data_IF_736624613628
#
_entry.id   IF_736624613628
#
_cell.length_a   1.000
_cell.length_b   1.000
_cell.length_c   1.000
_cell.angle_alpha   90.00
_cell.angle_beta   90.00
_cell.angle_gamma   90.00
#
_symmetry.space_group_name_H-M   'P 1'
#
loop_
_entity.id
_entity.type
_entity.pdbx_description
1 polymer ?
#
# COMPACT_ATOMS: atom_id res chain seq x y z
N UNK A 1 6.45 27.21 9.72
CA UNK A 1 6.22 25.61 10.46
C UNK A 1 5.22 25.69 11.36
N UNK A 2 4.16 25.10 10.49
CA UNK A 2 2.81 24.39 11.47
C UNK A 2 3.53 22.97 12.50
N UNK A 3 3.21 23.20 13.21
CA UNK A 3 3.43 21.59 14.35
C UNK A 3 2.38 20.62 13.98
N UNK A 4 1.72 20.68 13.36
CA UNK A 4 0.59 19.89 13.12
C UNK A 4 0.83 18.64 12.20
N UNK A 5 1.42 19.00 11.23
CA UNK A 5 2.07 18.11 10.15
C UNK A 5 3.26 16.60 10.95
N UNK A 6 3.91 17.41 11.38
CA UNK A 6 5.39 16.19 12.19
C UNK A 6 4.39 15.24 13.56
N UNK A 7 3.33 16.24 13.90
CA UNK A 7 2.36 15.12 15.02
C UNK A 7 1.50 13.85 14.40
N UNK A 8 0.82 14.79 13.17
CA UNK A 8 0.29 13.22 12.05
C UNK A 8 1.19 12.45 11.88
N UNK A 9 2.41 12.57 10.88
CA UNK A 9 3.34 12.11 10.63
C UNK A 9 3.76 11.24 11.54
N UNK A 10 3.74 11.58 12.62
CA UNK A 10 4.75 10.36 13.50
C UNK A 10 3.54 9.82 14.22
N UNK A 11 2.46 10.11 14.71
CA UNK A 11 0.71 9.13 15.14
C UNK A 11 1.37 8.32 13.85
N UNK A 12 0.68 8.90 12.52
CA UNK A 12 0.65 7.55 11.57
C UNK A 12 1.67 6.58 11.60
N UNK A 13 3.14 6.57 11.51
CA UNK A 13 4.15 6.19 11.86
C UNK A 13 3.18 4.68 12.95
N UNK A 14 3.31 4.96 14.13
CA UNK A 14 3.11 4.28 15.53
C UNK A 14 1.59 3.67 15.20
N UNK A 15 0.70 4.16 14.68
CA UNK A 15 -0.74 3.86 14.48
C UNK A 15 -0.39 2.16 13.12
N UNK A 16 -0.06 2.83 12.35
CA UNK A 16 0.35 1.63 11.18
C UNK A 16 0.90 0.58 11.56
N UNK A 17 2.17 0.54 12.76
CA UNK A 17 2.54 -0.43 13.21
C UNK A 17 2.19 -1.22 14.29
N UNK A 18 1.30 -0.61 15.05
CA UNK A 18 -0.11 -1.55 15.90
C UNK A 18 -0.43 -2.73 15.07
N UNK A 19 -1.20 -2.89 14.31
CA UNK A 19 -1.30 -4.20 13.30
C UNK A 19 -0.37 -5.43 12.87
N UNK A 20 1.03 -4.78 12.93
CA UNK A 20 1.96 -5.44 12.45
C UNK A 20 2.37 -6.94 12.38
N UNK A 21 2.31 -7.10 14.00
CA UNK A 21 2.31 -8.37 14.61
C UNK A 21 1.19 -9.28 13.82
N UNK A 22 -0.04 -8.78 14.07
CA UNK A 22 -1.40 -9.93 14.03
C UNK A 22 -1.35 -10.63 12.57
N UNK A 23 -0.94 -9.15 11.79
CA UNK A 23 -1.14 -9.62 10.45
C UNK A 23 0.25 -10.89 9.79
N UNK A 24 1.77 -10.38 10.38
CA UNK A 24 2.80 -11.09 9.76
C UNK A 24 2.33 -12.78 10.69
N UNK A 25 1.42 -12.73 12.03
CA UNK A 25 1.43 -14.65 12.43
C UNK A 25 -0.31 -14.69 11.28
N UNK A 26 -0.76 -13.95 10.86
CA UNK A 26 -1.73 -14.27 9.71
C UNK A 26 -1.26 -14.54 8.26
N UNK A 27 0.11 -14.28 8.35
CA UNK A 27 1.04 -14.87 6.77
C UNK A 27 -0.06 -13.50 5.93
N UNK A 28 -0.42 -12.54 6.43
CA UNK A 28 -0.76 -11.94 5.05
C UNK A 28 0.49 -10.41 4.46
N UNK A 29 1.05 -11.09 3.22
CA UNK A 29 1.84 -10.45 3.02
C UNK A 29 2.05 -8.89 2.52
N UNK A 30 0.44 -9.24 1.51
CA UNK A 30 0.05 -7.82 1.11
C UNK A 30 0.39 -6.68 1.83
N UNK A 31 -1.03 -6.79 3.28
CA UNK A 31 -1.03 -5.91 4.63
C UNK A 31 0.17 -5.59 5.15
N UNK A 32 1.25 -6.76 5.24
CA UNK A 32 2.45 -6.17 5.76
C UNK A 32 2.97 -5.30 5.06
N UNK A 33 3.21 -5.26 3.52
CA UNK A 33 4.06 -4.55 3.07
C UNK A 33 3.42 -3.28 2.92
N UNK A 34 1.81 -3.01 2.93
CA UNK A 34 0.91 -1.86 2.99
C UNK A 34 1.46 -0.97 4.58
N UNK A 35 1.73 -1.58 5.42
CA UNK A 35 1.87 -1.69 6.57
C UNK A 35 3.24 -0.89 6.52
N UNK A 36 4.39 -1.63 6.12
CA UNK A 36 5.55 -1.06 5.78
C UNK A 36 6.21 0.08 5.29
N UNK A 37 5.40 0.08 4.15
CA UNK A 37 5.37 1.22 3.38
C UNK A 37 5.01 2.54 3.63
N UNK A 38 3.50 2.24 4.63
CA UNK A 38 2.76 3.31 5.04
C UNK A 38 4.05 4.00 6.10
N UNK A 39 4.28 2.89 6.99
CA UNK A 39 5.40 3.38 8.63
C UNK A 39 6.76 3.83 7.66
N UNK A 40 7.08 3.63 6.82
CA UNK A 40 8.58 4.57 6.18
C UNK A 40 8.13 5.83 5.49
N UNK A 41 6.79 5.68 4.75
CA UNK A 41 6.71 7.23 4.43
C UNK A 41 6.26 8.20 5.23
N UNK A 42 5.61 7.63 6.00
CA UNK A 42 4.94 8.47 7.86
C UNK A 42 6.40 8.93 8.49
N UNK A 43 7.78 7.92 8.35
CA UNK A 43 8.54 8.35 9.16
C UNK A 43 9.44 9.74 8.39
N UNK A 44 9.71 9.38 7.47
CA UNK A 44 10.42 9.84 6.03
C UNK A 44 9.19 11.49 6.33
N UNK A 45 8.44 11.48 6.37
CA UNK A 45 7.96 13.10 6.32
C UNK A 45 7.82 13.36 7.64
N UNK A 46 7.58 12.97 8.70
CA UNK A 46 8.13 13.41 10.25
C UNK A 46 9.76 14.15 9.94
N UNK A 47 10.88 13.24 9.68
CA UNK A 47 12.06 13.76 9.71
C UNK A 47 12.29 14.82 8.34
N UNK A 48 11.66 14.91 6.97
CA UNK A 48 12.05 15.93 6.16
C UNK A 48 11.07 17.18 6.84
N UNK A 49 9.65 17.24 7.80
CA UNK A 49 9.27 18.31 8.57
C UNK A 49 10.28 18.97 9.27
N UNK A 50 10.50 18.14 10.63
CA UNK A 50 11.47 18.49 11.46
C UNK A 50 13.06 19.42 10.97
N UNK A 51 13.33 18.89 10.24
CA UNK A 51 14.96 18.81 9.54
C UNK A 51 15.17 20.10 8.84
N UNK A 52 13.95 20.60 7.92
CA UNK A 52 13.85 21.62 7.25
C UNK A 52 12.72 22.37 7.40
N UNK A 53 12.50 22.79 8.61
CA UNK A 53 12.05 23.52 9.92
C UNK A 53 12.37 25.05 9.45
N UNK A 54 11.60 25.93 8.53
CA UNK A 54 12.38 26.86 8.51
C UNK A 54 13.79 27.13 7.85
N UNK A 55 13.77 26.12 7.08
CA UNK A 55 15.54 26.39 6.40
C UNK A 55 15.39 25.17 5.36
N UNK A 56 16.17 25.76 4.32
CA UNK A 56 16.33 24.73 2.76
C UNK A 56 17.77 24.28 2.79
N UNK A 57 18.29 24.31 3.89
CA UNK A 57 20.22 24.18 3.80
C UNK A 57 19.88 22.64 3.88
N UNK A 58 21.33 21.76 3.02
CA UNK A 58 21.10 20.66 2.63
C UNK A 58 22.12 19.78 3.89
N UNK A 59 21.25 20.11 4.71
CA UNK A 59 22.37 19.15 6.40
C UNK A 59 22.33 18.22 6.31
N UNK A 60 21.91 17.53 5.53
CA UNK A 60 21.70 15.80 5.43
C UNK A 60 21.65 15.24 3.88
N UNK A 61 22.74 15.37 3.29
CA UNK A 61 22.43 14.72 1.88
C UNK A 61 22.25 13.74 1.51
N UNK A 62 22.75 12.53 2.40
CA UNK A 62 22.58 11.12 2.66
C UNK A 62 20.83 10.76 2.99
N UNK A 63 20.20 11.55 3.97
CA UNK A 63 19.05 11.29 4.45
C UNK A 63 18.22 11.49 2.94
N UNK A 64 18.81 12.59 2.43
CA UNK A 64 17.67 13.04 1.37
C UNK A 64 17.60 12.34 0.50
N UNK A 65 18.37 11.25 -0.66
CA UNK A 65 18.79 10.37 -1.36
C UNK A 65 18.17 9.26 -0.65
N UNK A 66 18.18 8.90 0.46
CA UNK A 66 16.76 7.83 1.09
C UNK A 66 15.85 8.07 0.76
N UNK A 67 15.07 9.05 0.96
CA UNK A 67 14.10 10.00 1.64
C UNK A 67 13.11 9.54 0.49
N UNK A 68 13.62 10.60 -0.91
CA UNK A 68 13.25 10.46 -1.87
C UNK A 68 13.10 9.19 -3.00
N UNK A 69 13.65 8.39 -2.20
CA UNK A 69 13.52 6.69 -2.77
C UNK A 69 12.79 6.10 -2.18
N UNK A 70 12.61 6.51 -0.72
CA UNK A 70 11.34 5.93 0.30
C UNK A 70 10.05 5.83 -0.53
N UNK A 71 10.01 7.62 -0.35
CA UNK A 71 8.52 8.67 -1.14
C UNK A 71 8.01 7.74 -2.70
N UNK A 72 9.23 8.02 -3.50
CA UNK A 72 9.16 7.12 -4.61
C UNK A 72 8.63 5.79 -4.75
N UNK A 73 9.10 4.73 -4.37
CA UNK A 73 8.67 3.09 -3.87
C UNK A 73 7.63 3.17 -3.19
N UNK A 74 7.03 4.47 -2.41
CA UNK A 74 5.83 3.85 -1.77
C UNK A 74 4.72 4.42 -2.21
N UNK A 75 5.03 5.88 -3.19
CA UNK A 75 4.06 5.94 -4.47
C UNK A 75 3.28 4.50 -5.20
N UNK A 76 4.05 4.10 -5.43
CA UNK A 76 3.73 2.57 -6.33
C UNK A 76 3.46 1.41 -5.29
N UNK A 77 4.49 1.30 -3.94
CA UNK A 77 4.04 0.22 -3.26
C UNK A 77 2.66 0.28 -2.43
N UNK A 78 2.31 1.30 -2.11
CA UNK A 78 0.76 1.41 -1.56
C UNK A 78 0.05 0.83 -2.42
N UNK A 79 -0.35 1.75 -3.91
CA UNK A 79 -1.91 1.19 -4.32
C UNK A 79 -1.20 -0.26 -4.59
N UNK A 80 0.59 -1.24 -4.99
CA UNK A 80 0.26 -2.37 -5.41
C UNK A 80 -0.28 -3.08 -3.74
N UNK A 81 0.16 -3.10 -2.84
CA UNK A 81 -0.17 -3.55 -1.86
C UNK A 81 -1.75 -3.64 -1.17
N UNK A 82 -2.72 -2.77 -1.99
CA UNK A 82 -3.98 -2.23 -1.99
C UNK A 82 -4.46 -3.00 -2.96
N UNK A 83 -3.68 -3.30 -4.17
CA UNK A 83 -4.59 -4.54 -5.27
C UNK A 83 -4.59 -5.90 -5.02
N UNK A 84 -3.46 -6.03 -4.04
CA UNK A 84 -3.33 -7.20 -3.51
C UNK A 84 -3.84 -8.12 -2.30
N UNK A 85 -4.54 -7.13 -1.46
CA UNK A 85 -5.55 -7.06 -0.35
C UNK A 85 -6.91 -7.50 -1.16
N UNK A 86 -7.52 -6.47 -1.89
CA UNK A 86 -8.19 -6.33 -2.67
C UNK A 86 -8.65 -8.06 -3.58
N UNK A 87 -7.67 -8.16 -4.34
CA UNK A 87 -8.18 -9.26 -4.83
C UNK A 87 -7.78 -11.07 -3.49
N UNK A 88 -7.16 -10.68 -2.59
CA UNK A 88 -7.22 -11.71 -1.56
C UNK A 88 -8.81 -11.64 -0.65
N UNK A 89 -9.45 -10.61 -0.84
CA UNK A 89 -10.44 -10.05 -0.58
C UNK A 89 -11.44 -10.87 -1.78
N UNK A 90 -11.62 -10.61 -3.03
CA UNK A 90 -12.50 -11.23 -4.15
C UNK A 90 -11.81 -12.41 -3.75
N UNK A 91 -10.89 -13.30 -3.81
CA UNK A 91 -10.52 -14.99 -3.49
C UNK A 91 -11.84 -15.33 -2.41
N UNK A 92 -11.44 -14.68 -1.22
CA UNK A 92 -11.96 -15.12 0.06
C UNK A 92 -13.55 -15.40 -0.17
N UNK A 93 -13.79 -14.13 -1.02
CA UNK A 93 -15.79 -13.66 -0.98
C UNK A 93 -15.80 -14.58 -2.42
N UNK A 94 -15.26 -15.34 -3.39
CA UNK A 94 -15.86 -16.22 -4.79
C UNK A 94 -15.53 -17.61 -4.41
N UNK A 95 -14.60 -17.85 -3.62
CA UNK A 95 -14.36 -19.30 -3.17
C UNK A 95 -15.51 -19.92 -1.84
N UNK A 96 -15.99 -21.15 -2.25
CA UNK A 96 -17.51 -21.58 -0.91
C UNK A 96 -16.26 -22.18 0.17
N UNK A 97 -17.14 -21.79 1.13
CA UNK A 97 -16.68 -22.00 2.64
C UNK A 97 -15.94 -23.32 2.89
N UNK A 98 -16.34 -24.37 1.86
CA UNK A 98 -15.42 -25.83 2.28
C UNK A 98 -14.87 -25.35 1.56
N UNK A 99 -13.69 -24.79 0.89
CA UNK A 99 -12.52 -25.21 -0.33
C UNK A 99 -11.18 -24.80 1.16
N UNK A 100 -10.69 -26.44 1.36
CA UNK A 100 -9.73 -26.29 1.87
C UNK A 100 -8.16 -25.32 1.40
N UNK A 101 -7.89 -24.88 2.16
CA UNK A 101 -6.58 -23.69 1.07
C UNK A 101 -5.25 -24.55 1.15
N UNK A 102 -4.94 -25.09 0.69
CA UNK A 102 -3.54 -25.67 0.77
C UNK A 102 -2.47 -24.64 0.81
N UNK A 103 -1.29 -25.62 1.67
CA UNK A 103 -0.34 -24.81 2.70
C UNK A 103 0.66 -24.16 1.33
N UNK A 104 0.92 -25.28 -0.15
CA UNK A 104 1.11 -24.92 -1.18
C UNK A 104 0.72 -23.47 -1.70
N UNK A 105 -0.59 -23.08 -1.91
CA UNK A 105 -1.28 -21.90 -2.15
C UNK A 105 -1.02 -20.98 -1.41
N UNK A 106 -1.14 -20.78 -0.12
CA UNK A 106 -0.72 -19.78 0.86
C UNK A 106 0.89 -19.56 0.66
N UNK A 107 1.78 -20.31 0.33
CA UNK A 107 3.51 -19.84 -0.01
C UNK A 107 2.91 -19.33 -1.28
N UNK A 108 2.61 -19.43 -2.33
CA UNK A 108 2.50 -18.98 -3.53
C UNK A 108 1.90 -17.52 -3.22
N UNK A 109 0.59 -17.41 -2.77
CA UNK A 109 -0.05 -16.39 -2.41
C UNK A 109 0.97 -15.22 -1.88
N UNK A 110 2.13 -15.65 -0.61
CA UNK A 110 2.58 -14.93 -0.06
C UNK A 110 3.90 -14.36 -1.14
N UNK A 111 4.76 -15.60 -1.96
CA UNK A 111 5.66 -15.07 -2.89
C UNK A 111 5.15 -14.09 -3.98
N UNK A 112 4.02 -14.36 -4.33
CA UNK A 112 3.33 -13.36 -5.10
C UNK A 112 3.05 -11.75 -5.00
N UNK A 113 2.39 -11.75 -3.77
CA UNK A 113 2.32 -10.85 -2.81
C UNK A 113 4.05 -9.95 -2.39
N UNK A 114 4.66 -10.87 -2.45
CA UNK A 114 6.26 -10.02 -2.09
C UNK A 114 6.86 -9.83 -3.64
N UNK A 115 6.22 -10.71 -4.47
CA UNK A 115 6.79 -9.62 -5.79
C UNK A 115 6.23 -8.68 -5.92
N UNK A 116 4.92 -8.61 -6.58
CA UNK A 116 4.22 -7.50 -6.76
C UNK A 116 4.37 -6.27 -5.78
N UNK A 117 4.21 -6.58 -4.01
CA UNK A 117 4.80 -5.31 -3.29
C UNK A 117 6.06 -4.80 -2.75
N UNK A 118 7.02 -5.58 -3.80
CA UNK A 118 8.34 -5.21 -2.66
C UNK A 118 9.06 -5.17 -3.90
N UNK A 119 9.31 -6.20 -5.03
CA UNK A 119 9.87 -6.04 -5.82
C UNK A 119 9.94 -5.21 -6.60
N UNK A 120 8.44 -5.16 -7.77
CA UNK A 120 8.07 -4.59 -8.25
C UNK A 120 8.20 -2.96 -7.88
N UNK A 121 8.01 -2.38 -7.31
CA UNK A 121 8.28 -0.96 -6.59
C UNK A 121 9.74 -0.38 -6.33
N UNK A 122 10.35 -1.59 -6.14
CA UNK A 122 11.90 -1.48 -6.04
C UNK A 122 12.77 -1.16 -7.22
N UNK A 123 12.02 -2.21 -8.40
CA UNK A 123 12.69 -2.26 -9.75
C UNK A 123 12.06 -1.06 -9.97
N UNK A 124 10.64 -0.56 -10.20
CA UNK A 124 10.04 1.01 -10.58
C UNK A 124 11.14 2.23 -10.24
N UNK A 125 11.55 2.04 -8.84
CA UNK A 125 11.98 3.32 -8.43
C UNK A 125 13.74 3.39 -9.63
N UNK A 126 13.85 2.20 -9.43
CA UNK A 126 15.31 1.98 -10.79
C UNK A 126 15.12 2.52 -11.76
N UNK A 127 13.67 2.27 -12.27
CA UNK A 127 14.06 2.82 -13.84
C UNK A 127 13.22 4.25 -13.60
N UNK A 128 12.86 4.59 -12.72
CA UNK A 128 12.90 6.47 -12.05
C UNK A 128 13.67 7.24 -12.50
N UNK A 129 15.15 6.89 -12.01
CA UNK A 129 16.45 7.49 -11.83
C UNK A 129 16.76 7.87 -13.72
N UNK A 130 16.37 7.26 -14.50
CA UNK A 130 16.53 7.57 -15.96
C UNK A 130 15.61 8.79 -16.20
N UNK A 131 14.85 9.46 -15.60
CA UNK A 131 13.45 10.56 -15.97
C UNK A 131 14.19 11.42 -14.41
N UNK A 132 14.96 11.18 -13.59
CA UNK A 132 15.50 11.93 -12.73
C UNK A 132 16.23 13.46 -13.23
N UNK A 133 15.96 14.65 -12.76
CA UNK A 133 16.49 15.78 -13.70
C UNK A 133 17.38 16.43 -12.25
N UNK A 134 17.32 15.98 -11.50
CA UNK A 134 18.57 16.50 -10.29
C UNK A 134 18.51 15.09 -9.05
N UNK A 135 19.29 15.17 -8.40
CA UNK A 135 19.28 14.46 -7.64
C UNK A 135 18.47 14.04 -6.43
N UNK A 136 17.68 15.55 -5.88
CA UNK A 136 17.01 16.05 -4.85
C UNK A 136 17.15 17.53 -5.19
N UNK A 137 15.67 17.73 -4.97
CA UNK A 137 15.46 19.67 -4.40
C UNK A 137 15.17 19.53 -2.88
N UNK A 138 15.46 20.73 -2.20
CA UNK A 138 14.95 20.98 -1.10
C UNK A 138 14.02 21.48 -0.67
N UNK A 139 12.85 22.10 -0.31
CA UNK A 139 11.79 23.11 0.01
C UNK A 139 12.02 23.22 1.27
N UNK A 140 11.45 24.44 1.64
CA UNK A 140 11.43 25.19 3.02
C UNK A 140 9.73 24.32 3.51
N UNK A 141 10.12 24.03 5.05
CA UNK A 141 8.95 23.59 5.40
C UNK A 141 8.70 21.95 5.11
N UNK A 142 9.39 21.36 3.90
CA UNK A 142 8.78 20.23 3.02
C UNK A 142 9.67 19.07 3.68
N UNK A 143 10.95 19.77 3.14
CA UNK A 143 12.51 19.00 3.11
C UNK A 143 12.77 18.21 1.58
N UNK A 144 13.39 16.93 1.56
CA UNK A 144 13.55 16.59 0.58
C UNK A 144 12.53 15.42 -0.52
N UNK A 145 12.50 15.99 -1.78
CA UNK A 145 11.31 15.90 -2.67
C UNK A 145 12.19 15.74 -4.27
N UNK A 146 11.43 14.86 -5.17
CA UNK A 146 12.34 14.09 -6.50
C UNK A 146 11.70 15.44 -7.10
N UNK A 147 12.97 15.33 -7.86
CA UNK A 147 12.90 16.71 -8.91
C UNK A 147 12.77 15.62 -10.58
N UNK A 148 12.16 15.93 -11.04
CA UNK A 148 11.43 15.01 -12.73
C UNK A 148 11.83 16.12 -13.71
N UNK A 149 12.15 15.72 -14.95
CA UNK A 149 12.09 16.31 -16.52
C UNK A 149 10.42 16.27 -15.94
N UNK A 150 10.03 17.58 -17.10
CA UNK A 150 8.64 17.92 -17.26
C UNK A 150 8.88 17.18 -18.86
N UNK A 151 8.51 16.23 -19.10
CA UNK A 151 8.77 15.03 -20.17
C UNK A 151 7.64 14.16 -20.55
N UNK A 152 7.11 13.75 -21.75
CA UNK A 152 6.18 12.94 -21.70
C UNK A 152 6.25 11.54 -20.90
N UNK A 153 7.85 11.40 -21.24
CA UNK A 153 8.36 10.05 -20.43
C UNK A 153 8.31 9.87 -19.17
N UNK A 154 8.58 11.02 -18.15
CA UNK A 154 8.33 11.06 -16.89
C UNK A 154 6.76 10.79 -16.76
N UNK A 155 5.85 11.34 -17.37
CA UNK A 155 4.51 11.07 -17.22
C UNK A 155 4.12 9.56 -17.07
N UNK A 156 4.81 8.57 -18.31
CA UNK A 156 4.15 7.47 -18.42
C UNK A 156 4.98 6.29 -16.94
N UNK A 157 6.34 6.73 -16.83
CA UNK A 157 7.09 5.95 -16.05
C UNK A 157 6.49 6.41 -14.75
N UNK A 158 6.22 7.78 -14.08
CA UNK A 158 6.03 8.01 -12.68
C UNK A 158 4.41 8.09 -12.31
N UNK A 159 3.23 8.76 -13.52
CA UNK A 159 1.94 9.10 -13.05
C UNK A 159 1.51 7.81 -13.30
N UNK A 160 1.31 6.76 -14.43
CA UNK A 160 0.63 5.88 -15.21
C UNK A 160 0.56 4.33 -13.94
N UNK A 161 1.78 4.02 -13.32
CA UNK A 161 2.04 3.17 -12.76
C UNK A 161 0.92 2.95 -11.32
N UNK A 162 1.23 4.08 -10.93
CA UNK A 162 -0.18 4.28 -9.67
C UNK A 162 -1.42 4.49 -9.51
N UNK A 163 -2.12 5.25 -11.26
CA UNK A 163 -3.14 5.00 -11.32
C UNK A 163 -3.56 3.71 -11.98
N UNK A 164 -3.00 2.87 -12.50
CA UNK A 164 -3.14 1.83 -13.18
C UNK A 164 -3.67 0.30 -11.93
N UNK A 165 -2.39 0.18 -10.93
CA UNK A 165 -2.97 -0.74 -9.76
C UNK A 165 -4.52 0.14 -8.98
N UNK A 166 -4.08 1.67 -8.79
CA UNK A 166 -5.35 1.75 -8.27
C UNK A 166 -6.80 1.77 -8.93
N UNK A 167 -6.69 1.82 -10.19
CA UNK A 167 -8.00 1.43 -11.27
C UNK A 167 -8.59 -0.40 -10.93
N UNK A 168 -6.85 -1.10 -11.15
CA UNK A 168 -7.14 -2.41 -10.62
C UNK A 168 -7.25 -3.08 -9.25
N UNK A 169 -7.46 -1.96 -8.48
CA UNK A 169 -7.90 -2.04 -6.70
C UNK A 169 -9.01 -2.08 -6.63
N UNK A 170 -9.23 -0.85 -6.90
CA UNK A 170 -11.25 -0.43 -7.05
C UNK A 170 -12.01 -1.63 -7.54
N UNK A 171 -11.46 -2.43 -9.32
CA UNK A 171 -12.47 -3.13 -9.64
C UNK A 171 -12.31 -4.67 -8.80
N UNK A 172 -11.27 -4.70 -8.61
CA UNK A 172 -11.28 -5.98 -7.39
C UNK A 172 -12.09 -5.65 -6.16
N UNK A 173 -12.16 -4.22 -5.51
CA UNK A 173 -12.90 -3.70 -4.50
C UNK A 173 -14.64 -4.08 -5.07
N UNK A 174 -15.17 -3.34 -6.16
CA UNK A 174 -16.41 -4.12 -6.54
C UNK A 174 -16.89 -5.03 -6.84
N UNK A 175 -15.63 -6.32 -7.45
CA UNK A 175 -15.88 -7.61 -7.53
C UNK A 175 -16.43 -8.50 -6.09
N UNK A 176 -15.57 -8.00 -5.79
CA UNK A 176 -15.90 -8.47 -3.86
C UNK A 176 -16.61 -8.34 -2.91
N UNK A 177 -17.01 -7.15 -3.20
CA UNK A 177 -18.35 -6.64 -2.84
C UNK A 177 -19.93 -6.85 -3.33
N UNK A 178 -19.74 -6.73 -4.79
CA UNK A 178 -20.80 -7.65 -5.51
C UNK A 178 -20.67 -9.26 -4.94
N UNK A 179 -19.61 -10.16 -5.00
CA UNK A 179 -19.42 -11.22 -4.36
C UNK A 179 -20.54 -11.97 -2.84
N UNK A 180 -19.65 -10.76 -2.02
CA UNK A 180 -20.22 -10.89 -0.96
C UNK A 180 -21.60 -10.65 -0.74
N UNK A 181 -22.46 -9.67 -1.59
CA UNK A 181 -23.44 -9.60 -1.62
C UNK A 181 -24.14 -10.54 -2.20
N UNK A 182 -23.77 -11.46 -3.17
CA UNK A 182 -24.63 -12.65 -3.63
C UNK A 182 -24.35 -13.77 -2.80
N UNK A 183 -23.42 -13.79 -2.08
CA UNK A 183 -23.42 -15.11 -1.17
C UNK A 183 -24.59 -14.86 0.07
N UNK A 184 -24.39 -13.57 0.27
CA UNK A 184 -25.36 -13.38 1.47
C UNK A 184 -26.64 -13.61 1.28
N UNK A 185 -27.09 -13.23 -0.28
CA UNK A 185 -28.46 -13.44 -0.87
C UNK A 185 -28.87 -14.60 -0.76
N UNK A 186 -27.84 -15.62 -1.18
CA UNK A 186 -27.96 -17.30 -1.36
C UNK A 186 -28.05 -17.79 -0.02
N UNK A 187 -27.47 -17.09 1.00
CA UNK A 187 -27.57 -17.76 2.69
C UNK A 187 -28.78 -17.47 3.13
N UNK A 188 -29.61 -16.17 2.61
CA UNK A 188 -30.77 -15.44 3.09
C UNK A 188 -31.80 -16.42 2.71
N UNK A 189 -31.76 -17.01 1.21
CA UNK A 189 -32.65 -17.37 0.51
C UNK A 189 -32.59 -18.80 1.24
N UNK A 190 -31.50 -20.15 1.63
CA UNK A 190 -31.53 -21.07 2.11
C UNK A 190 -32.27 -21.10 4.03
N UNK A 191 -31.63 -20.04 4.10
CA UNK A 191 -32.41 -19.70 5.95
C UNK A 191 -33.85 -19.58 5.79
N UNK A 192 -34.47 -19.26 4.59
CA UNK A 192 -35.96 -18.44 4.63
C UNK A 192 -36.86 -19.81 4.22
N UNK A 193 -36.14 -20.69 3.48
CA UNK A 193 -36.74 -21.74 2.72
C UNK A 193 -36.47 -23.23 4.02
N UNK A 194 -35.52 -22.71 5.05
CA UNK A 194 -35.44 -23.63 6.09
C UNK A 194 -36.33 -23.20 7.62
N UNK A 195 -37.59 -22.42 7.74
CA UNK A 195 -38.11 -21.71 8.81
C UNK A 195 -38.09 -22.93 10.24
N UNK A 196 -38.24 -23.98 9.66
CA UNK A 196 -37.83 -24.83 10.96
C UNK A 196 -36.83 -25.11 12.12
N UNK A 197 -35.31 -24.86 11.27
CA UNK A 197 -34.36 -24.64 12.16
C UNK A 197 -34.53 -23.52 12.72
N UNK A 198 -34.67 -23.37 14.14
CA UNK A 198 -34.62 -22.76 15.45
C UNK A 198 -32.95 -23.09 15.81
N UNK A 199 -32.74 -21.67 16.02
CA UNK A 199 -31.16 -22.03 16.57
C UNK A 199 -31.19 -22.65 18.14
N UNK A 200 -30.72 -23.29 18.44
CA UNK A 200 -30.84 -24.09 19.77
C UNK A 200 -30.02 -23.31 20.63
N UNK A 201 -30.53 -22.97 22.12
CA UNK A 201 -30.39 -21.97 22.46
C UNK A 201 -28.72 -22.39 23.34
#
# INVERSE_FOLDING_TARGET
MDPIFPIFASLGFVLSLVPLYWQFEAWNAATVWYIAWTALACLTQYFNSVVWAGNTLNSAPAWCEISIRIMMTASVGLPAASLCINRRLYHIASVPPAAVVSDADKRRAIITDSFICGLFPVLYTGLQIIVQRRRFDILEDVGCVPDFFDSLSTYFISSMWPLVLSIGSIAYCVLSACAFASSRAGLAEFLSAHNNLTPAR
#
